data_IF_285002789672
#
_entry.id   IF_285002789672
#
_cell.length_a   1.000
_cell.length_b   1.000
_cell.length_c   1.000
_cell.angle_alpha   90.00
_cell.angle_beta   90.00
_cell.angle_gamma   90.00
#
_symmetry.space_group_name_H-M   'P 1'
#
loop_
_entity.id
_entity.type
_entity.pdbx_description
1 polymer ?
#
# COMPACT_ATOMS: atom_id res chain seq x y z
N UNK A 1 9.40 -14.04 -32.44
CA UNK A 1 9.39 -15.55 -32.29
C UNK A 1 8.59 -15.67 -30.49
N UNK A 2 7.37 -16.68 -30.79
CA UNK A 2 6.24 -16.06 -29.90
C UNK A 2 6.75 -16.91 -28.79
N UNK A 3 6.68 -16.52 -27.51
CA UNK A 3 6.63 -17.78 -26.42
C UNK A 3 5.84 -18.37 -26.32
N UNK A 4 5.83 -19.46 -26.01
CA UNK A 4 4.68 -20.51 -25.94
C UNK A 4 4.38 -20.33 -23.75
N UNK A 5 3.42 -20.50 -23.69
CA UNK A 5 3.46 -20.48 -21.73
C UNK A 5 3.71 -22.07 -21.42
N UNK A 6 3.98 -21.91 -19.96
CA UNK A 6 5.00 -22.77 -19.51
C UNK A 6 3.24 -24.06 -19.52
N UNK A 7 2.56 -23.57 -19.75
CA UNK A 7 0.85 -24.51 -19.82
C UNK A 7 0.98 -25.37 -21.03
N UNK A 8 1.69 -24.34 -21.89
CA UNK A 8 1.77 -25.58 -23.28
C UNK A 8 2.81 -26.49 -23.49
N UNK A 9 3.82 -25.70 -22.72
CA UNK A 9 4.96 -27.16 -21.88
C UNK A 9 4.91 -28.68 -21.15
N UNK A 10 3.98 -27.76 -20.44
CA UNK A 10 3.50 -29.53 -19.48
C UNK A 10 2.08 -29.81 -20.07
N UNK A 11 1.35 -29.61 -21.04
CA UNK A 11 1.22 -29.68 -21.96
C UNK A 11 1.28 -30.90 -22.96
N UNK A 12 2.55 -30.77 -23.67
CA UNK A 12 3.41 -31.35 -24.13
C UNK A 12 3.98 -32.46 -24.30
N UNK A 13 4.51 -32.00 -22.56
CA UNK A 13 5.16 -33.52 -22.04
C UNK A 13 3.81 -34.44 -21.20
N UNK A 14 3.04 -34.05 -21.13
CA UNK A 14 1.82 -34.84 -20.69
C UNK A 14 1.44 -35.80 -22.06
N UNK A 15 1.00 -34.89 -23.18
CA UNK A 15 0.72 -35.41 -24.34
C UNK A 15 1.67 -36.32 -24.99
N UNK A 16 2.96 -36.00 -24.83
CA UNK A 16 4.14 -36.63 -25.43
C UNK A 16 3.94 -38.38 -24.57
N UNK A 17 3.72 -38.23 -23.41
CA UNK A 17 3.88 -39.66 -22.40
C UNK A 17 2.66 -40.45 -22.55
N UNK A 18 1.75 -39.79 -22.98
CA UNK A 18 0.36 -40.43 -23.19
C UNK A 18 0.34 -41.18 -24.49
N UNK A 19 1.40 -40.69 -25.68
CA UNK A 19 1.73 -41.63 -26.86
C UNK A 19 2.69 -42.30 -26.84
N UNK A 20 3.58 -42.65 -25.65
CA UNK A 20 4.23 -43.88 -25.14
C UNK A 20 3.85 -44.45 -24.76
N UNK A 21 2.90 -44.68 -23.68
CA UNK A 21 1.87 -45.41 -23.26
C UNK A 21 1.02 -46.48 -24.11
N UNK A 22 0.80 -45.70 -25.69
CA UNK A 22 -0.11 -46.36 -26.43
C UNK A 22 0.85 -47.30 -27.49
N UNK A 23 1.90 -47.39 -27.13
CA UNK A 23 2.99 -48.66 -28.04
C UNK A 23 3.25 -50.09 -27.33
N UNK A 24 2.96 -50.01 -26.50
CA UNK A 24 2.80 -51.43 -25.83
C UNK A 24 4.08 -52.04 -25.10
N UNK A 25 5.03 -51.13 -24.97
CA UNK A 25 6.54 -51.24 -24.32
C UNK A 25 6.38 -50.51 -22.69
N UNK A 26 6.81 -52.03 -21.95
CA UNK A 26 6.40 -51.33 -20.68
C UNK A 26 7.77 -50.50 -20.20
N UNK A 27 8.20 -49.30 -20.15
CA UNK A 27 8.72 -48.34 -19.25
C UNK A 27 8.61 -48.31 -18.56
N UNK A 28 9.13 -48.45 -17.54
CA UNK A 28 9.50 -49.21 -15.78
C UNK A 28 9.43 -47.45 -15.15
N UNK A 29 9.02 -47.55 -13.90
CA UNK A 29 8.25 -46.07 -13.39
C UNK A 29 9.83 -45.24 -13.23
N UNK A 30 11.34 -45.90 -13.29
CA UNK A 30 12.62 -45.15 -13.11
C UNK A 30 12.85 -44.78 -14.73
N UNK A 31 12.23 -45.05 -15.80
CA UNK A 31 12.82 -44.43 -16.56
C UNK A 31 11.51 -43.44 -17.13
N UNK A 32 10.68 -43.53 -16.53
CA UNK A 32 9.53 -41.87 -16.67
C UNK A 32 9.70 -40.82 -15.69
N UNK A 33 10.64 -41.28 -14.54
CA UNK A 33 11.01 -40.45 -13.85
C UNK A 33 12.23 -39.70 -14.29
N UNK A 34 13.24 -40.09 -15.00
CA UNK A 34 14.08 -39.89 -15.49
C UNK A 34 14.21 -38.69 -16.78
N UNK A 35 13.19 -39.21 -17.52
CA UNK A 35 12.77 -38.03 -18.52
C UNK A 35 11.90 -37.32 -18.40
N UNK A 36 11.26 -37.31 -17.02
CA UNK A 36 10.85 -36.15 -16.28
C UNK A 36 11.78 -35.27 -16.59
N UNK A 37 12.47 -35.92 -15.06
CA UNK A 37 13.67 -34.77 -14.68
C UNK A 37 14.35 -34.09 -15.73
N UNK A 38 14.93 -34.96 -16.55
CA UNK A 38 15.74 -34.59 -17.38
C UNK A 38 14.87 -33.47 -18.94
N UNK A 39 13.52 -33.64 -19.24
CA UNK A 39 12.54 -32.59 -19.97
C UNK A 39 12.30 -31.06 -19.02
N UNK A 40 12.41 -31.28 -17.43
CA UNK A 40 12.32 -30.22 -15.83
C UNK A 40 13.84 -29.48 -16.75
N UNK A 41 14.95 -30.38 -16.68
CA UNK A 41 16.34 -30.01 -16.45
C UNK A 41 16.45 -29.03 -17.83
N UNK A 42 15.76 -29.65 -18.95
CA UNK A 42 16.05 -29.11 -20.07
C UNK A 42 15.10 -27.67 -20.55
N UNK A 43 14.22 -27.68 -19.93
CA UNK A 43 12.96 -26.81 -19.73
C UNK A 43 13.64 -25.30 -19.35
N UNK A 44 13.94 -25.47 -17.61
CA UNK A 44 14.71 -24.76 -16.80
C UNK A 44 16.06 -24.34 -17.48
N UNK A 45 16.79 -25.61 -18.37
CA UNK A 45 18.19 -24.81 -18.99
C UNK A 45 18.19 -24.08 -20.28
N UNK A 46 16.56 -23.94 -20.92
CA UNK A 46 16.41 -23.00 -21.98
C UNK A 46 16.05 -21.76 -22.13
N UNK A 47 15.65 -21.43 -20.52
CA UNK A 47 15.32 -20.09 -20.01
C UNK A 47 16.86 -19.25 -19.75
N UNK A 48 17.40 -18.49 -21.09
CA UNK A 48 18.48 -17.57 -20.87
C UNK A 48 18.72 -16.96 -20.12
N UNK A 49 19.53 -15.89 -19.76
CA UNK A 49 19.74 -14.99 -18.91
C UNK A 49 18.61 -14.55 -18.25
N UNK A 50 17.91 -14.30 -17.00
CA UNK A 50 16.52 -13.77 -16.40
C UNK A 50 16.98 -12.07 -16.90
N UNK A 51 16.35 -11.50 -17.58
CA UNK A 51 15.96 -9.94 -17.41
C UNK A 51 16.22 -9.05 -16.67
N UNK A 52 16.21 -9.80 -15.04
CA UNK A 52 16.70 -8.75 -13.86
C UNK A 52 17.55 -9.29 -13.39
N UNK A 53 18.43 -10.35 -14.09
CA UNK A 53 20.16 -10.69 -13.57
C UNK A 53 21.58 -9.33 -13.95
N UNK A 54 22.03 -9.33 -12.96
CA UNK A 54 22.63 -7.75 -12.87
C UNK A 54 22.00 -6.56 -12.55
N UNK A 55 21.01 -6.29 -12.69
CA UNK A 55 20.08 -5.69 -12.69
C UNK A 55 19.63 -4.90 -11.47
N UNK A 56 18.98 -3.79 -10.70
CA UNK A 56 18.98 -2.67 -10.23
C UNK A 56 17.57 -2.41 -10.35
N UNK A 57 16.49 -2.73 -9.38
CA UNK A 57 15.65 -2.59 -9.35
C UNK A 57 15.26 -0.98 -7.91
N UNK A 58 14.70 0.10 -8.58
CA UNK A 58 14.48 1.43 -7.90
C UNK A 58 12.85 1.26 -7.05
N UNK A 59 12.67 1.03 -6.38
CA UNK A 59 11.58 1.27 -5.40
C UNK A 59 11.51 2.66 -4.74
N UNK A 60 10.88 3.78 -5.63
CA UNK A 60 10.06 5.07 -5.04
C UNK A 60 8.89 4.69 -3.80
N UNK A 61 9.57 5.84 -2.93
CA UNK A 61 8.57 5.70 -1.68
C UNK A 61 7.99 7.03 -1.78
N UNK A 62 7.32 7.28 -1.85
CA UNK A 62 6.43 9.41 -1.87
C UNK A 62 6.30 9.73 -0.58
N UNK A 63 7.04 9.02 1.13
CA UNK A 63 7.32 9.75 2.16
C UNK A 63 8.54 9.74 2.33
N UNK A 64 8.45 10.96 3.64
CA UNK A 64 10.31 10.51 4.07
C UNK A 64 10.71 9.21 4.88
N UNK A 65 11.77 9.38 4.40
CA UNK A 65 12.74 7.91 5.29
C UNK A 65 12.01 8.22 7.02
N UNK A 66 11.92 6.87 7.43
CA UNK A 66 11.78 6.66 8.76
C UNK A 66 10.38 6.35 9.22
N UNK A 67 9.11 6.83 7.77
CA UNK A 67 7.56 6.71 8.29
C UNK A 67 7.80 5.21 8.05
N UNK A 68 6.03 4.94 8.11
CA UNK A 68 5.76 4.16 7.48
C UNK A 68 5.60 3.09 6.12
N UNK A 69 5.58 4.31 5.20
CA UNK A 69 5.85 3.86 4.03
C UNK A 69 7.29 3.40 3.31
N UNK A 70 8.34 4.24 4.26
CA UNK A 70 9.62 3.84 3.74
C UNK A 70 10.32 2.26 4.63
N UNK A 71 9.47 2.55 6.11
CA UNK A 71 9.61 1.31 6.71
C UNK A 71 9.57 -0.33 6.27
N UNK A 72 7.89 -0.57 5.91
CA UNK A 72 7.74 -1.53 4.73
C UNK A 72 7.87 -1.88 4.00
N UNK A 73 8.44 -0.67 3.37
CA UNK A 73 9.83 -0.51 1.58
C UNK A 73 11.04 -1.49 2.23
N UNK A 74 11.65 -1.24 2.94
CA UNK A 74 12.86 -1.86 3.43
C UNK A 74 12.86 -2.92 3.67
N UNK A 75 11.99 -3.38 4.75
CA UNK A 75 11.75 -4.71 5.10
C UNK A 75 11.30 -5.55 4.43
N UNK A 76 10.01 -5.14 3.10
CA UNK A 76 10.24 -6.23 2.06
C UNK A 76 11.09 -6.54 0.61
N UNK A 77 11.89 -4.68 1.04
CA UNK A 77 13.28 -4.52 -0.07
C UNK A 77 14.57 -5.84 0.19
N UNK A 78 14.41 -6.04 1.45
CA UNK A 78 15.61 -6.98 1.83
C UNK A 78 15.05 -8.35 1.53
N UNK A 79 14.07 -8.79 1.20
CA UNK A 79 13.78 -9.84 1.19
C UNK A 79 13.02 -10.19 -0.39
N UNK A 80 12.47 -9.47 -1.16
CA UNK A 80 12.13 -9.67 -2.37
C UNK A 80 13.22 -10.10 -3.69
N UNK A 81 14.25 -9.66 -3.79
CA UNK A 81 14.76 -9.66 -4.70
C UNK A 81 15.15 -11.16 -4.81
N UNK A 82 15.56 -12.15 -3.51
CA UNK A 82 15.84 -13.70 -4.04
C UNK A 82 14.59 -14.59 -4.41
N UNK A 83 13.29 -13.48 -4.86
CA UNK A 83 12.37 -13.88 -4.92
C UNK A 83 12.12 -13.94 -6.51
N UNK A 84 12.51 -12.79 -7.03
CA UNK A 84 13.16 -12.58 -8.48
C UNK A 84 13.74 -13.24 -9.35
N UNK A 85 13.70 -13.71 -10.35
CA UNK A 85 14.39 -14.85 -11.50
C UNK A 85 16.35 -13.61 -11.62
N UNK A 86 17.09 -13.80 -10.91
CA UNK A 86 18.16 -13.23 -11.66
C UNK A 86 18.61 -12.24 -10.30
N UNK A 87 17.83 -12.56 -9.00
CA UNK A 87 18.02 -11.46 -8.05
C UNK A 87 18.66 -10.45 -7.67
N UNK A 88 17.64 -9.24 -8.58
CA UNK A 88 17.95 -7.87 -8.44
C UNK A 88 18.16 -7.77 -7.24
N UNK A 89 19.53 -6.46 -7.07
CA UNK A 89 19.34 -5.67 -5.84
C UNK A 89 18.27 -4.57 -6.13
N UNK A 90 17.42 -4.12 -4.95
CA UNK A 90 16.28 -3.53 -4.38
C UNK A 90 17.07 -1.84 -3.97
N UNK A 91 16.80 -0.77 -4.83
CA UNK A 91 16.89 0.51 -3.88
C UNK A 91 16.08 1.31 -3.73
N UNK A 92 15.98 1.63 -2.23
CA UNK A 92 14.88 2.33 -2.01
C UNK A 92 14.77 4.08 -2.17
N UNK A 93 14.33 4.80 -2.47
CA UNK A 93 14.62 5.98 -2.76
C UNK A 93 13.48 6.64 -2.18
N UNK A 94 13.46 7.87 -1.62
CA UNK A 94 12.27 8.62 -1.03
C UNK A 94 11.94 9.97 -1.92
N UNK A 95 10.70 9.92 -2.32
CA UNK A 95 10.73 11.10 -3.41
C UNK A 95 9.03 11.65 -2.85
N UNK A 96 9.45 12.83 -2.25
CA UNK A 96 8.50 13.00 -1.00
C UNK A 96 7.99 14.22 -1.84
N UNK A 97 6.60 14.91 -1.40
CA UNK A 97 5.31 15.62 -1.72
C UNK A 97 4.09 15.21 -2.31
N UNK A 98 3.71 16.43 -1.63
CA UNK A 98 1.84 16.46 -1.87
C UNK A 98 1.17 15.22 -1.90
N UNK A 99 1.58 14.79 -0.40
CA UNK A 99 1.33 13.47 0.01
C UNK A 99 1.40 11.86 -0.65
N UNK A 100 2.32 12.19 -1.23
CA UNK A 100 2.94 11.45 -2.73
C UNK A 100 2.74 11.28 -3.76
N UNK A 101 1.70 12.41 -3.99
CA UNK A 101 1.44 12.82 -5.39
C UNK A 101 2.39 13.19 -6.45
N UNK A 102 4.03 13.90 -6.20
CA UNK A 102 4.78 14.04 -6.31
C UNK A 102 5.18 12.23 -7.19
N UNK A 103 5.47 11.69 -6.31
CA UNK A 103 5.73 9.90 -6.72
C UNK A 103 5.39 9.37 -7.94
N UNK A 104 4.07 9.62 -7.46
CA UNK A 104 2.79 8.88 -8.58
C UNK A 104 2.92 9.77 -9.96
N UNK A 105 2.98 10.96 -9.63
CA UNK A 105 3.11 11.68 -11.28
C UNK A 105 4.35 11.27 -11.77
N UNK A 106 5.39 11.31 -10.91
CA UNK A 106 7.37 10.81 -11.57
C UNK A 106 6.86 9.45 -11.87
N UNK A 107 6.54 8.38 -11.23
CA UNK A 107 6.33 7.09 -11.61
C UNK A 107 5.48 7.04 -13.17
N UNK A 108 4.35 7.72 -13.04
CA UNK A 108 3.44 7.85 -14.26
C UNK A 108 3.91 8.08 -15.58
N UNK A 109 5.17 9.92 -15.40
CA UNK A 109 4.98 10.56 -16.36
C UNK A 109 6.40 9.86 -16.92
N UNK A 110 7.47 10.08 -15.98
CA UNK A 110 8.93 9.47 -16.34
C UNK A 110 9.93 8.25 -16.11
N UNK A 111 8.88 7.54 -14.97
CA UNK A 111 9.57 6.39 -15.19
C UNK A 111 9.82 5.42 -16.47
N UNK A 112 10.75 4.88 -16.89
CA UNK A 112 10.39 3.95 -17.98
C UNK A 112 9.94 2.61 -17.51
N UNK A 113 8.91 2.23 -18.50
CA UNK A 113 8.03 0.78 -18.53
C UNK A 113 8.57 0.00 -18.36
N UNK A 114 10.02 -0.30 -17.85
CA UNK A 114 10.81 -1.58 -17.77
C UNK A 114 10.93 -2.54 -17.11
N UNK A 115 9.80 -2.34 -16.18
CA UNK A 115 9.87 -2.97 -14.89
C UNK A 115 11.59 -3.13 -14.25
N UNK A 116 11.78 -2.13 -14.56
CA UNK A 116 13.05 -1.34 -13.12
C UNK A 116 13.03 -0.05 -11.99
N UNK A 117 11.73 0.23 -12.28
CA UNK A 117 11.34 1.61 -11.42
C UNK A 117 10.11 0.98 -11.06
N UNK A 118 9.91 0.80 -9.65
CA UNK A 118 8.58 0.50 -9.02
C UNK A 118 8.17 1.67 -8.09
N UNK A 119 6.97 1.88 -7.50
CA UNK A 119 6.42 3.13 -6.91
C UNK A 119 5.73 2.38 -6.02
N UNK A 120 5.62 3.21 -4.53
CA UNK A 120 5.19 3.13 -3.62
C UNK A 120 4.31 4.61 -2.83
N UNK A 121 3.20 4.51 -3.20
CA UNK A 121 2.62 6.06 -2.90
C UNK A 121 1.33 5.80 -2.63
N UNK A 122 0.19 6.96 -2.06
CA UNK A 122 -0.58 6.65 -1.50
C UNK A 122 -2.00 6.28 -2.12
N UNK A 123 -2.48 5.03 -1.88
CA UNK A 123 -4.58 4.62 -2.19
C UNK A 123 -4.97 5.89 -2.33
N UNK A 124 -5.26 6.54 -1.62
CA UNK A 124 -6.36 7.80 -1.35
C UNK A 124 -6.18 8.94 -2.48
N UNK A 125 -4.93 8.96 -3.05
CA UNK A 125 -4.78 9.97 -4.22
C UNK A 125 -5.49 9.24 -5.32
N UNK A 126 -6.32 8.27 -5.46
CA UNK A 126 -7.02 7.43 -6.22
C UNK A 126 -8.39 8.06 -6.21
N UNK A 127 -8.76 8.15 -5.13
CA UNK A 127 -10.80 8.48 -5.09
C UNK A 127 -10.14 10.26 -5.27
N UNK A 128 -9.38 11.11 -4.82
CA UNK A 128 -8.80 12.35 -5.13
C UNK A 128 -8.70 12.36 -6.90
N UNK A 129 -8.26 11.30 -7.66
CA UNK A 129 -8.56 11.33 -9.17
C UNK A 129 -10.07 11.28 -9.55
N UNK A 130 -10.56 10.12 -8.75
CA UNK A 130 -12.25 9.89 -9.13
C UNK A 130 -12.93 11.43 -9.42
N UNK A 131 -12.77 12.36 -7.95
CA UNK A 131 -13.49 12.99 -7.59
C UNK A 131 -13.16 14.49 -8.80
N UNK A 132 -12.12 14.53 -9.36
CA UNK A 132 -11.82 15.36 -10.14
C UNK A 132 -11.63 16.72 -8.86
N UNK A 133 -11.31 17.70 -9.70
CA UNK A 133 -10.64 18.71 -9.41
C UNK A 133 -9.19 19.22 -8.54
N UNK A 134 -8.58 18.20 -8.79
CA UNK A 134 -7.29 18.80 -8.48
C UNK A 134 -6.27 18.41 -9.86
N UNK A 135 -5.68 19.46 -10.25
CA UNK A 135 -4.93 19.93 -11.13
C UNK A 135 -3.53 19.22 -11.22
N UNK A 136 -3.23 18.87 -10.08
CA UNK A 136 -1.79 17.90 -9.40
C UNK A 136 -1.97 16.61 -9.86
N UNK A 137 -2.98 16.10 -10.19
CA UNK A 137 -3.08 15.03 -10.44
C UNK A 137 -2.63 14.77 -11.85
N UNK A 138 -1.70 13.91 -12.36
CA UNK A 138 -1.29 13.55 -13.56
C UNK A 138 -1.04 12.76 -13.97
N UNK A 139 -1.44 11.95 -13.60
CA UNK A 139 -2.13 10.32 -14.12
C UNK A 139 -3.37 9.57 -14.20
N UNK A 140 -3.63 8.56 -14.64
CA UNK A 140 -4.77 7.66 -14.38
C UNK A 140 -4.23 5.96 -13.78
N UNK A 141 -4.83 6.31 -12.77
CA UNK A 141 -4.82 5.11 -11.52
C UNK A 141 -5.25 3.91 -12.27
N UNK A 142 -5.81 3.87 -13.25
CA UNK A 142 -6.18 2.09 -14.24
C UNK A 142 -5.54 2.14 -14.89
N UNK A 143 -4.05 2.61 -15.20
CA UNK A 143 -2.85 2.63 -16.03
C UNK A 143 -1.90 1.97 -15.49
N UNK A 144 -1.68 1.97 -14.00
CA UNK A 144 -0.69 1.98 -13.40
C UNK A 144 -0.86 -0.02 -13.31
N UNK A 145 0.47 -0.54 -13.38
CA UNK A 145 0.53 -2.18 -13.46
C UNK A 145 0.55 -2.36 -11.45
N UNK A 146 -0.11 -3.19 -10.80
CA UNK A 146 -0.31 -3.18 -9.66
C UNK A 146 0.16 -4.28 -9.66
N UNK A 147 1.37 -4.40 -8.39
CA UNK A 147 1.94 -5.77 -8.09
C UNK A 147 1.37 -6.75 -6.73
N UNK A 148 1.10 -5.45 -5.55
CA UNK A 148 0.31 -6.00 -4.49
C UNK A 148 0.45 -4.66 -3.52
N UNK A 149 0.14 -4.79 -2.51
CA UNK A 149 0.24 -4.10 -1.05
C UNK A 149 0.11 -5.58 0.27
N UNK A 150 1.54 -4.55 0.62
CA UNK A 150 1.71 -5.21 2.33
C UNK A 150 0.72 -5.58 3.30
N UNK A 151 -0.27 -4.38 3.35
CA UNK A 151 -1.33 -4.45 4.18
C UNK A 151 -2.51 -3.72 4.00
N UNK A 152 -3.81 -3.80 4.39
CA UNK A 152 -4.97 -2.95 4.92
C UNK A 152 -4.03 -1.94 6.08
N UNK A 153 -5.38 -0.82 5.80
CA UNK A 153 -4.49 0.12 6.67
C UNK A 153 -6.25 0.16 7.83
N UNK A 154 -5.72 0.58 8.84
CA UNK A 154 -6.92 1.55 10.00
C UNK A 154 -5.80 2.92 10.31
N UNK A 155 -6.08 3.89 9.43
CA UNK A 155 -5.96 5.44 10.24
C UNK A 155 -6.43 5.05 11.66
N UNK A 156 -5.97 5.44 12.45
CA UNK A 156 -6.39 6.48 13.34
C UNK A 156 -5.79 7.30 14.15
N UNK A 157 -6.76 8.15 14.64
CA UNK A 157 -6.03 10.19 14.89
C UNK A 157 -5.88 9.64 16.65
N UNK A 158 -4.52 10.61 17.06
CA UNK A 158 -4.14 10.80 17.89
C UNK A 158 -3.53 11.91 18.79
N UNK A 159 -3.70 12.60 19.97
CA UNK A 159 -3.76 14.00 20.40
C UNK A 159 -2.17 13.98 21.08
N UNK A 160 -1.48 15.05 21.56
CA UNK A 160 -0.37 14.75 22.26
C UNK A 160 -1.12 15.12 23.39
N UNK A 161 -0.47 14.84 24.63
CA UNK A 161 -1.08 15.27 25.52
C UNK A 161 -0.46 16.74 26.34
N UNK A 162 0.44 17.25 25.65
CA UNK A 162 0.78 18.45 25.67
C UNK A 162 -0.37 19.69 25.06
N UNK A 163 -1.30 19.01 24.39
CA UNK A 163 -2.67 19.98 24.07
C UNK A 163 -3.31 20.16 25.06
N UNK A 164 -3.13 19.27 26.09
CA UNK A 164 -4.51 19.13 27.06
C UNK A 164 -5.60 19.06 27.03
N UNK A 165 -6.12 18.32 25.92
CA UNK A 165 -7.28 17.99 25.35
C UNK A 165 -7.00 16.08 25.34
N UNK A 166 -8.57 15.14 25.34
CA UNK A 166 -9.23 14.33 25.94
C UNK A 166 -9.28 14.20 24.19
N UNK A 167 -9.25 12.89 23.62
CA UNK A 167 -10.33 12.19 22.60
C UNK A 167 -11.98 12.91 22.86
N UNK A 168 -12.41 12.59 23.90
CA UNK A 168 -14.00 13.24 24.23
C UNK A 168 -14.22 14.55 23.99
N UNK A 169 -13.09 15.49 24.27
CA UNK A 169 -13.34 17.65 23.90
C UNK A 169 -13.04 17.51 22.56
N UNK A 170 -12.15 16.61 21.88
CA UNK A 170 -11.90 16.21 20.32
C UNK A 170 -13.40 16.22 19.50
N UNK A 171 -13.85 15.25 20.16
CA UNK A 171 -15.13 14.27 19.42
C UNK A 171 -15.99 15.32 19.77
N UNK A 172 -15.90 16.06 20.73
CA UNK A 172 -16.96 17.14 21.40
C UNK A 172 -16.84 18.38 20.54
N UNK A 173 -16.00 18.58 19.70
CA UNK A 173 -16.06 20.41 18.54
C UNK A 173 -15.00 20.75 19.66
N UNK A 174 -13.83 20.42 20.34
CA UNK A 174 -12.84 21.48 20.92
C UNK A 174 -11.42 21.81 19.64
N UNK A 175 -11.61 23.12 19.56
CA UNK A 175 -10.32 22.99 18.53
C UNK A 175 -8.80 22.54 18.44
N UNK A 176 -8.64 22.42 17.93
CA UNK A 176 -7.33 21.85 17.57
C UNK A 176 -6.36 21.47 16.21
N UNK A 177 -5.06 21.64 15.97
CA UNK A 177 -3.97 21.49 15.15
C UNK A 177 -3.72 20.39 14.83
N UNK A 178 -3.71 19.65 14.00
CA UNK A 178 -2.86 18.47 13.39
C UNK A 178 -2.39 18.50 11.36
N UNK A 179 -1.15 17.91 12.00
CA UNK A 179 0.36 17.52 11.02
C UNK A 179 -0.61 16.87 9.63
N UNK A 180 -0.52 17.27 8.47
CA UNK A 180 -0.63 16.16 7.44
C UNK A 180 0.09 16.49 6.59
N UNK A 181 0.43 15.74 5.59
CA UNK A 181 1.49 15.80 4.43
C UNK A 181 1.46 16.34 3.31
N UNK A 182 -0.38 16.30 3.36
CA UNK A 182 -0.64 17.28 1.91
C UNK A 182 -2.53 17.70 2.45
N UNK A 183 -2.47 18.87 1.25
CA UNK A 183 -3.82 19.30 1.56
C UNK A 183 -4.98 18.20 1.96
N UNK A 184 -4.89 17.23 0.99
CA UNK A 184 -6.05 16.11 0.51
C UNK A 184 -5.30 14.93 0.33
N UNK A 185 -6.07 13.89 -0.11
CA UNK A 185 -5.87 12.71 -0.81
C UNK A 185 -4.64 11.78 -0.03
N UNK A 186 -4.68 11.55 1.45
CA UNK A 186 -3.75 10.83 2.40
C UNK A 186 -4.69 10.69 3.88
N UNK A 187 -4.49 9.20 4.12
CA UNK A 187 -5.14 9.21 5.70
C UNK A 187 -4.89 10.48 6.67
N UNK A 188 -4.23 11.19 6.33
CA UNK A 188 -3.97 12.81 7.44
C UNK A 188 -4.50 13.81 7.36
N UNK A 189 -5.02 13.97 6.17
CA UNK A 189 -5.93 15.43 5.85
C UNK A 189 -7.07 14.67 5.74
N UNK A 190 -7.50 13.34 4.79
CA UNK A 190 -8.72 12.84 4.51
C UNK A 190 -9.32 12.51 5.72
N UNK A 191 -9.17 11.66 6.46
CA UNK A 191 -9.94 11.69 7.62
C UNK A 191 -10.17 12.58 8.80
N UNK A 192 -9.20 13.96 8.98
CA UNK A 192 -9.64 15.03 9.44
C UNK A 192 -10.80 16.01 9.18
N UNK A 193 -10.95 15.79 7.58
CA UNK A 193 -12.20 16.12 6.94
C UNK A 193 -13.24 15.79 7.31
N UNK A 194 -12.93 14.37 7.07
CA UNK A 194 -14.23 13.70 7.22
C UNK A 194 -14.71 13.41 8.68
N UNK A 195 -13.58 13.48 9.57
CA UNK A 195 -14.15 13.77 10.97
C UNK A 195 -14.87 15.35 11.31
N UNK A 196 -14.82 16.34 10.66
CA UNK A 196 -14.80 17.55 10.69
C UNK A 196 -16.79 17.60 9.82
N UNK A 197 -16.40 17.11 8.74
CA UNK A 197 -18.08 16.77 7.75
C UNK A 197 -18.94 15.88 8.64
N UNK A 198 -18.89 15.18 9.59
CA UNK A 198 -19.96 13.78 9.58
C UNK A 198 -19.57 13.90 10.89
N UNK A 199 -19.05 14.03 11.50
CA UNK A 199 -18.95 14.38 13.25
C UNK A 199 -19.03 15.12 14.08
N UNK A 200 -18.95 16.59 13.63
CA UNK A 200 -18.53 17.85 14.02
C UNK A 200 -17.28 18.13 14.51
N UNK A 201 -15.95 17.48 14.57
CA UNK A 201 -15.27 18.13 15.17
C UNK A 201 -14.65 19.31 14.79
N UNK A 202 -13.95 20.25 14.90
CA UNK A 202 -13.04 21.39 14.48
C UNK A 202 -11.65 21.11 14.96
N UNK A 203 -10.76 20.77 13.57
CA UNK A 203 -9.71 19.97 13.75
C UNK A 203 -9.11 21.00 12.23
N UNK A 204 -8.24 21.74 12.47
CA UNK A 204 -7.35 22.83 11.80
C UNK A 204 -6.21 21.64 10.92
N UNK A 205 -6.10 21.46 9.70
CA UNK A 205 -5.20 20.93 9.36
C UNK A 205 -3.91 22.18 8.86
N UNK A 206 -3.16 21.23 9.97
CA UNK A 206 -1.26 22.54 9.19
C UNK A 206 -0.60 21.11 7.82
N UNK A 207 -0.48 21.52 6.57
CA UNK A 207 -0.18 21.13 5.75
C UNK A 207 1.50 20.63 5.32
N UNK A 208 2.26 20.08 4.46
CA UNK A 208 3.27 20.31 4.22
C UNK A 208 4.36 19.18 4.71
N UNK A 209 3.94 18.73 5.88
CA UNK A 209 5.03 17.49 6.04
C UNK A 209 4.90 16.84 5.16
N UNK A 210 6.59 15.83 5.02
CA UNK A 210 6.89 15.18 3.79
C UNK A 210 7.19 13.79 4.42
N UNK A 211 5.99 13.36 5.51
CA UNK A 211 5.69 12.03 5.62
C UNK A 211 5.52 11.89 7.66
N UNK A 212 5.07 10.92 7.96
CA UNK A 212 4.36 10.64 9.46
C UNK A 212 5.97 10.52 10.18
N UNK A 213 7.11 10.71 9.90
CA UNK A 213 8.11 10.84 10.73
C UNK A 213 8.43 12.22 11.23
N UNK A 214 7.84 13.28 10.20
CA UNK A 214 8.05 14.46 9.70
C UNK A 214 6.93 15.14 10.69
N UNK A 215 5.58 14.73 10.51
CA UNK A 215 4.45 15.17 11.43
C UNK A 215 4.67 14.84 13.23
N UNK A 216 5.26 13.95 13.39
CA UNK A 216 5.54 13.33 14.64
C UNK A 216 6.73 14.34 15.43
N UNK A 217 7.28 14.75 14.58
CA UNK A 217 8.53 15.69 15.23
C UNK A 217 7.67 17.24 15.10
N UNK A 218 6.83 17.60 14.70
CA UNK A 218 6.10 18.79 14.42
C UNK A 218 4.98 18.57 16.24
N UNK A 219 4.60 17.33 16.57
CA UNK A 219 4.23 17.14 17.48
C UNK A 219 4.88 17.13 18.65
N UNK A 220 6.14 16.55 18.73
CA UNK A 220 7.00 16.74 20.01
C UNK A 220 7.39 18.13 19.84
N UNK A 221 7.89 19.08 18.82
CA UNK A 221 8.42 20.25 18.82
C UNK A 221 7.04 21.43 19.28
N UNK A 222 5.86 20.86 19.64
CA UNK A 222 4.69 21.87 19.66
C UNK A 222 3.46 22.46 18.52
N UNK A 223 4.27 22.21 17.47
CA UNK A 223 3.89 23.17 16.78
C UNK A 223 2.46 22.62 16.11
N UNK A 224 2.14 21.28 16.43
CA UNK A 224 1.05 20.48 16.63
C UNK A 224 0.39 19.92 17.18
N UNK A 225 -0.66 19.57 17.38
CA UNK A 225 -1.03 19.01 18.70
C UNK A 225 -1.32 17.57 18.50
N UNK A 226 -1.52 17.19 17.16
CA UNK A 226 -2.21 15.41 17.13
C UNK A 226 -2.37 15.22 15.33
N UNK A 227 -2.32 14.08 14.82
CA UNK A 227 -2.46 13.96 13.60
C UNK A 227 -3.22 12.70 13.15
N UNK A 228 -3.92 11.91 12.36
CA UNK A 228 -4.36 10.92 11.58
C UNK A 228 -3.67 9.83 11.14
N UNK A 229 -2.79 8.63 11.35
CA UNK A 229 -1.94 8.30 10.63
C UNK A 229 -2.53 6.57 10.73
N UNK A 230 -2.15 5.58 9.49
CA UNK A 230 -2.18 4.42 9.95
C UNK A 230 -1.38 3.49 11.25
N UNK A 231 -2.15 2.59 11.71
CA UNK A 231 -2.59 2.19 12.77
C UNK A 231 -1.13 1.43 12.79
N UNK A 232 -0.65 0.13 11.90
CA UNK A 232 0.17 -0.17 11.72
C UNK A 232 1.81 0.64 11.38
N UNK A 233 1.39 1.38 11.28
CA UNK A 233 2.81 2.37 11.43
C UNK A 233 3.19 3.16 12.37
N UNK A 234 1.81 3.78 13.41
CA UNK A 234 2.14 4.52 14.16
C UNK A 234 2.34 3.47 15.51
N UNK A 235 1.89 2.42 15.85
CA UNK A 235 2.16 1.38 16.59
C UNK A 235 3.75 0.89 16.33
N UNK A 236 4.49 1.49 15.62
CA UNK A 236 5.94 1.00 15.95
C UNK A 236 6.62 2.20 15.50
N UNK A 237 6.47 3.29 14.58
CA UNK A 237 7.33 4.35 14.34
C UNK A 237 7.42 5.38 15.56
N UNK A 238 6.17 5.39 16.42
CA UNK A 238 5.56 6.07 17.22
C UNK A 238 5.85 5.50 18.78
N UNK A 239 6.19 4.42 18.74
CA UNK A 239 5.79 3.16 20.12
C UNK A 239 6.51 4.44 21.23
N UNK A 240 8.13 5.18 21.30
CA UNK A 240 8.32 5.86 22.06
C UNK A 240 7.53 7.15 22.50
N UNK A 241 6.31 7.45 21.64
CA UNK A 241 5.75 8.60 22.21
C UNK A 241 4.28 7.90 22.65
N UNK A 242 3.74 6.60 22.00
CA UNK A 242 3.00 5.92 23.04
C UNK A 242 2.97 5.44 24.52
N UNK A 243 4.30 4.72 24.83
CA UNK A 243 4.67 4.40 25.52
C UNK A 243 4.56 5.59 26.73
N UNK A 244 5.12 7.21 26.61
CA UNK A 244 5.56 8.26 27.23
C UNK A 244 4.08 8.17 28.11
N UNK A 245 5.01 9.39 29.33
CA UNK A 245 3.63 9.69 29.78
C UNK A 245 3.75 11.45 29.75
N UNK A 246 2.57 11.83 30.28
CA UNK A 246 2.59 13.46 30.58
C UNK A 246 2.41 14.19 29.26
N UNK A 247 3.04 15.16 29.34
CA UNK A 247 3.02 15.71 27.71
C UNK A 247 3.59 15.68 26.69
N UNK A 248 4.39 14.03 26.84
CA UNK A 248 5.05 13.66 25.59
C UNK A 248 4.16 12.63 25.17
N UNK A 249 3.30 12.21 25.69
CA UNK A 249 2.52 11.34 25.31
C UNK A 249 1.72 11.27 24.38
N UNK A 250 1.56 10.50 23.15
CA UNK A 250 0.70 10.03 22.04
C UNK A 250 -0.40 9.69 22.37
N UNK A 251 -1.89 10.15 22.27
CA UNK A 251 -3.04 9.20 22.52
C UNK A 251 -4.02 9.05 21.69
N UNK A 252 -4.24 7.88 21.31
CA UNK A 252 -5.13 6.87 20.06
C UNK A 252 -6.43 7.80 20.60
N UNK A 253 -7.34 8.49 19.56
CA UNK A 253 -8.98 8.50 20.80
C UNK A 253 -9.43 8.46 19.51
N UNK A 254 -9.80 7.54 18.16
CA UNK A 254 -10.88 7.69 17.27
C UNK A 254 -10.39 7.10 15.71
N UNK A 255 -10.76 5.38 15.55
CA UNK A 255 -10.34 4.90 14.47
C UNK A 255 -10.98 4.74 13.25
N UNK A 256 -10.80 4.42 12.38
CA UNK A 256 -11.41 4.61 10.65
C UNK A 256 -12.18 3.78 10.78
N UNK A 257 -11.72 2.34 11.37
CA UNK A 257 -12.62 0.87 11.07
C UNK A 257 -12.45 0.54 12.75
N UNK A 258 -13.76 -0.37 12.91
CA UNK A 258 -13.43 -1.27 14.15
C UNK A 258 -12.22 -2.58 14.67
N UNK A 259 -11.16 -1.93 15.56
CA UNK A 259 -10.37 -3.08 15.63
C UNK A 259 -10.33 -3.84 16.69
N UNK A 260 -9.91 -4.99 16.36
CA UNK A 260 -9.61 -5.91 17.67
C UNK A 260 -8.44 -5.90 18.64
N UNK A 261 -7.31 -4.71 17.91
CA UNK A 261 -6.54 -4.43 18.18
C UNK A 261 -6.27 -4.11 19.83
N UNK A 262 -5.84 -5.00 21.11
CA UNK A 262 -5.85 -4.91 22.69
C UNK A 262 -5.67 -2.57 22.54
N UNK A 263 -4.74 -2.73 22.13
CA UNK A 263 -4.11 -1.49 22.36
C UNK A 263 -5.12 0.02 21.79
N UNK A 264 -6.34 -0.39 20.83
CA UNK A 264 -7.33 0.29 20.01
C UNK A 264 -8.43 0.00 21.39
N UNK A 265 -8.65 -0.82 21.96
CA UNK A 265 -9.46 -1.82 22.74
C UNK A 265 -10.69 -0.41 23.57
N UNK A 266 -11.73 -0.03 22.66
CA UNK A 266 -12.63 0.93 23.67
C UNK A 266 -12.55 2.13 23.08
N UNK A 267 -11.85 2.59 21.54
CA UNK A 267 -11.78 3.72 20.88
C UNK A 267 -13.06 3.33 20.30
N UNK A 268 -13.63 4.42 19.58
CA UNK A 268 -14.68 4.50 19.11
C UNK A 268 -14.28 4.27 17.74
N UNK A 269 -14.99 3.57 16.57
CA UNK A 269 -14.47 3.80 14.79
C UNK A 269 -15.85 5.17 14.59
N UNK A 270 -15.02 6.29 13.80
CA UNK A 270 -15.34 7.04 13.35
C UNK A 270 -16.84 6.70 12.53
N UNK A 271 -16.75 5.66 12.02
CA UNK A 271 -18.39 4.87 11.46
C UNK A 271 -19.49 5.44 12.66
N UNK A 272 -18.80 4.88 13.97
CA UNK A 272 -19.84 4.84 14.77
C UNK A 272 -20.44 5.97 15.41
N UNK A 273 -19.52 7.11 15.14
CA UNK A 273 -19.97 8.12 15.00
C UNK A 273 -20.82 9.40 14.38
N UNK A 274 -21.06 8.04 13.02
CA UNK A 274 -22.18 9.04 12.37
C UNK A 274 -23.41 7.88 12.28
N UNK A 275 -24.09 8.95 12.22
CA UNK A 275 -25.95 8.56 12.32
C UNK A 275 -26.84 8.85 10.98
N UNK A 276 -26.20 9.59 10.21
CA UNK A 276 -27.05 9.66 9.20
C UNK A 276 -26.34 8.97 8.34
N UNK A 277 -27.43 8.25 7.32
CA UNK A 277 -27.45 6.33 6.70
C UNK A 277 -26.74 7.48 5.48
N UNK A 278 -27.23 8.69 4.67
CA UNK A 278 -26.18 9.23 3.64
C UNK A 278 -24.82 9.19 3.54
N UNK A 279 -24.88 9.97 5.27
CA UNK A 279 -23.17 9.71 5.27
C UNK A 279 -22.62 9.04 5.82
N UNK A 280 -22.67 7.89 6.12
CA UNK A 280 -22.52 6.17 6.44
C UNK A 280 -22.45 5.71 4.55
N UNK A 281 -23.48 6.08 3.95
CA UNK A 281 -22.90 5.59 2.72
C UNK A 281 -21.87 6.22 2.04
N UNK A 282 -21.65 7.61 2.08
CA UNK A 282 -20.14 8.28 1.63
C UNK A 282 -18.98 7.63 2.73
N UNK A 283 -19.46 7.76 3.68
CA UNK A 283 -17.92 7.27 4.69
C UNK A 283 -17.53 5.93 4.19
N UNK A 284 -18.64 4.81 3.70
CA UNK A 284 -18.14 3.51 3.62
C UNK A 284 -17.23 3.96 2.18
N UNK A 285 -17.71 4.57 0.67
CA UNK A 285 -17.56 4.72 0.08
C UNK A 285 -15.74 5.72 -0.16
N UNK A 286 -15.25 6.31 0.49
CA UNK A 286 -14.62 7.06 1.16
C UNK A 286 -13.18 5.96 1.58
N UNK A 287 -13.69 5.39 2.28
CA UNK A 287 -12.73 4.14 3.16
C UNK A 287 -12.39 2.88 1.99
N UNK A 288 -12.68 3.05 1.30
CA UNK A 288 -12.14 1.60 0.08
C UNK A 288 -10.68 2.40 -0.15
N UNK A 289 -10.12 3.22 -0.33
CA UNK A 289 -8.62 3.53 -0.39
C UNK A 289 -8.33 2.88 0.58
N UNK A 290 -8.50 2.78 1.79
CA UNK A 290 -7.53 1.84 3.14
C UNK A 290 -7.32 0.54 2.99
N UNK A 291 -8.44 -0.13 2.29
CA UNK A 291 -8.18 -1.27 2.05
C UNK A 291 -7.06 -2.01 1.74
N UNK A 292 -6.02 -1.24 1.14
CA UNK A 292 -5.09 -1.62 0.10
C UNK A 292 -3.65 -0.13 0.20
N UNK A 293 -2.80 -0.53 1.89
CA UNK A 293 -1.96 0.61 2.03
C UNK A 293 -0.77 0.14 1.42
N UNK A 294 -0.20 1.14 1.02
CA UNK A 294 1.38 1.34 0.51
C UNK A 294 1.62 0.66 -0.91
N UNK A 295 0.29 0.36 -1.86
CA UNK A 295 0.33 -0.66 -3.07
C UNK A 295 2.21 -0.16 -3.85
N UNK A 296 2.21 -1.54 -4.21
CA UNK A 296 3.75 -1.57 -5.05
C UNK A 296 2.92 -1.16 -6.43
N UNK A 297 3.46 -0.67 -7.30
CA UNK A 297 3.14 0.04 -9.20
C UNK A 297 3.90 -0.27 -9.69
N UNK A 298 3.97 -0.28 -10.82
CA UNK A 298 5.20 -0.12 -11.99
C UNK A 298 4.21 1.55 -12.96
N UNK A 299 5.32 1.78 -13.57
CA UNK A 299 4.88 2.16 -14.90
C UNK A 299 3.56 1.83 -15.51
N UNK A 300 2.90 3.02 -16.36
CA UNK A 300 2.10 2.32 -17.25
C UNK A 300 2.90 1.72 -18.47
N UNK A 301 1.95 0.60 -19.20
CA UNK A 301 2.89 0.34 -20.87
C UNK A 301 4.48 -0.54 -20.05
N UNK A 302 4.71 -0.83 -18.79
CA UNK A 302 5.05 -2.60 -18.12
C UNK A 302 4.73 -3.49 -18.78
N UNK A 303 5.99 -4.47 -19.80
CA UNK A 303 5.38 -5.49 -20.37
C UNK A 303 4.45 -6.21 -19.35
N UNK A 304 3.64 -6.97 -19.44
CA UNK A 304 2.83 -7.91 -18.85
C UNK A 304 3.45 -9.58 -17.84
N UNK A 305 4.88 -9.48 -18.99
CA UNK A 305 5.45 -10.57 -18.30
C UNK A 305 6.54 -10.61 -16.99
N UNK A 306 6.71 -8.79 -17.07
CA UNK A 306 7.46 -8.44 -15.80
C UNK A 306 6.40 -8.01 -15.01
N UNK A 307 4.67 -7.44 -14.89
CA UNK A 307 4.40 -7.12 -13.71
C UNK A 307 4.11 -8.80 -13.25
N UNK A 308 3.62 -9.82 -14.38
CA UNK A 308 3.34 -11.03 -13.52
C UNK A 308 4.93 -11.84 -12.50
N UNK A 309 6.12 -11.51 -13.17
CA UNK A 309 6.87 -11.47 -12.57
C UNK A 309 7.40 -11.68 -11.00
N UNK A 310 6.97 -10.06 -11.52
CA UNK A 310 6.93 -8.97 -9.28
C UNK A 310 5.91 -9.36 -8.93
N UNK A 311 4.63 -9.76 -9.46
CA UNK A 311 3.48 -10.29 -8.38
C UNK A 311 3.60 -11.71 -7.84
N UNK A 312 4.55 -12.55 -8.36
CA UNK A 312 5.01 -13.90 -7.74
C UNK A 312 5.57 -13.59 -7.24
N UNK A 313 7.06 -12.80 -7.19
CA UNK A 313 7.92 -12.76 -6.01
C UNK A 313 7.28 -11.89 -5.30
N UNK A 314 6.11 -10.64 -5.52
CA UNK A 314 5.81 -9.69 -3.68
C UNK A 314 4.93 -10.81 -3.13
N UNK A 315 4.34 -12.35 -3.95
CA UNK A 315 3.03 -13.19 -3.30
C UNK A 315 4.25 -13.78 -2.31
N UNK A 316 5.03 -14.68 -2.89
CA UNK A 316 6.14 -15.65 -2.29
C UNK A 316 7.28 -14.95 -1.10
N UNK A 317 7.04 -13.41 -1.27
CA UNK A 317 7.93 -12.54 -0.27
C UNK A 317 6.79 -12.58 1.23
N UNK A 318 5.35 -12.34 0.72
CA UNK A 318 4.84 -12.10 1.60
C UNK A 318 4.27 -13.58 2.52
N UNK A 319 4.83 -14.85 1.72
CA UNK A 319 4.81 -15.83 2.25
C UNK A 319 5.72 -16.08 3.08
N UNK A 320 6.87 -15.77 3.11
CA UNK A 320 8.28 -16.18 3.02
C UNK A 320 8.46 -16.02 5.06
N UNK A 321 8.96 -17.53 5.35
CA UNK A 321 8.52 -17.24 6.82
C UNK A 321 10.34 -15.99 7.46
N UNK A 322 11.31 -16.16 6.59
CA UNK A 322 12.33 -14.99 7.14
C UNK A 322 11.92 -13.29 6.57
N UNK A 323 11.10 -12.73 5.73
CA UNK A 323 10.87 -11.85 5.48
C UNK A 323 9.45 -11.55 6.93
N UNK A 324 8.48 -12.77 7.23
CA UNK A 324 7.55 -12.54 8.29
C UNK A 324 7.92 -12.40 9.83
N UNK A 325 9.16 -13.37 9.97
CA UNK A 325 9.96 -13.23 11.00
C UNK A 325 10.77 -11.78 10.94
N UNK A 326 11.72 -11.12 9.87
CA UNK A 326 11.79 -9.67 10.15
C UNK A 326 10.82 -8.37 10.29
N UNK A 327 9.71 -8.85 9.55
CA UNK A 327 8.41 -8.00 9.90
C UNK A 327 8.09 -8.41 11.16
N UNK A 328 7.99 -9.32 11.34
CA UNK A 328 7.34 -9.11 12.75
C UNK A 328 8.41 -8.39 14.33
N UNK A 329 9.88 -8.89 13.87
CA UNK A 329 10.88 -8.69 14.82
C UNK A 329 10.86 -6.60 15.01
N UNK A 330 10.55 -6.42 13.79
CA UNK A 330 10.20 -4.73 13.37
C UNK A 330 8.79 -4.22 13.94
N UNK A 331 7.98 -5.60 14.34
CA UNK A 331 6.50 -4.97 14.61
C UNK A 331 5.48 -4.62 13.54
N UNK A 332 6.09 -4.73 12.42
CA UNK A 332 5.13 -4.86 11.09
C UNK A 332 3.84 -5.77 10.88
N UNK A 333 3.01 -5.26 10.69
CA UNK A 333 1.51 -6.27 10.43
C UNK A 333 1.74 -6.31 8.78
N UNK A 334 1.49 -7.76 8.86
CA UNK A 334 1.62 -8.06 7.29
C UNK A 334 -0.03 -8.88 6.98
N UNK A 335 -0.77 -8.02 6.18
CA UNK A 335 -2.17 -8.42 5.54
C UNK A 335 -2.15 -8.13 4.01
N UNK A 336 -1.06 -9.13 3.40
CA UNK A 336 -1.32 -8.97 2.00
C UNK A 336 -2.06 -9.21 0.83
N UNK A 337 -2.62 -8.25 0.31
CA UNK A 337 -3.56 -7.97 -1.00
C UNK A 337 -2.68 -8.43 -2.12
N UNK A 338 -2.96 -9.15 -2.85
CA UNK A 338 -3.07 -9.74 -4.28
C UNK A 338 -2.84 -7.80 -5.57
N UNK A 339 -1.97 -8.00 -6.31
CA UNK A 339 -2.09 -6.86 -7.35
C UNK A 339 -3.29 -6.99 -8.16
N UNK A 340 -3.92 -8.24 -8.47
CA UNK A 340 -5.23 -8.51 -9.05
C UNK A 340 -6.25 -8.02 -8.07
N UNK A 341 -6.48 -8.21 -7.17
CA UNK A 341 -7.25 -7.50 -5.92
C UNK A 341 -7.14 -6.21 -6.00
N UNK A 342 -5.96 -5.56 -5.74
CA UNK A 342 -5.79 -3.98 -5.77
C UNK A 342 -6.40 -3.31 -6.93
N UNK A 343 -6.19 -3.70 -8.37
CA UNK A 343 -6.52 -3.09 -9.46
C UNK A 343 -8.30 -3.78 -9.29
N UNK A 344 -8.59 -4.57 -8.95
CA UNK A 344 -10.27 -4.22 -8.78
C UNK A 344 -10.99 -3.25 -7.86
N UNK A 345 -10.24 -2.92 -6.78
CA UNK A 345 -10.74 -2.15 -6.00
C UNK A 345 -10.39 -0.70 -6.37
N UNK A 346 -9.19 -0.97 -7.56
CA UNK A 346 -8.75 0.65 -8.11
C UNK A 346 -10.36 0.99 -8.98
N UNK A 347 -10.69 0.37 -9.73
CA UNK A 347 -11.52 0.46 -11.05
C UNK A 347 -13.00 0.68 -10.00
N UNK A 348 -13.11 -0.03 -9.01
CA UNK A 348 -14.50 0.60 -8.26
C UNK A 348 -14.08 2.08 -7.48
N UNK A 349 -12.93 2.33 -7.22
CA UNK A 349 -12.86 3.72 -6.57
C UNK A 349 -13.30 4.91 -7.62
N UNK A 350 -12.57 4.32 -8.62
CA UNK A 350 -12.36 5.14 -9.78
C UNK A 350 -14.11 5.98 -10.78
N UNK A 351 -15.02 4.32 -10.42
CA UNK A 351 -15.97 4.35 -10.95
C UNK A 351 -17.29 4.85 -10.17
N UNK A 352 -16.97 5.42 -9.16
CA UNK A 352 -18.17 6.38 -8.35
C UNK A 352 -18.96 7.12 -9.18
N UNK A 353 -20.72 7.44 -8.75
CA UNK A 353 -21.08 7.47 -9.36
C UNK A 353 -21.47 9.77 -9.32
N UNK A 354 -21.85 10.38 -10.43
CA UNK A 354 -21.63 11.42 -10.20
C UNK A 354 -22.16 12.25 -8.80
N UNK A 355 -23.23 11.55 -8.22
CA UNK A 355 -23.64 11.82 -7.59
C UNK A 355 -22.91 11.79 -5.73
N UNK A 356 -22.22 10.75 -5.81
CA UNK A 356 -21.30 10.67 -4.60
C UNK A 356 -20.24 11.37 -5.24
N UNK A 357 -19.17 11.40 -6.26
CA UNK A 357 -18.35 12.27 -6.63
C UNK A 357 -19.30 13.89 -5.73
N UNK A 358 -19.76 14.44 -6.42
CA UNK A 358 -20.51 16.29 -5.64
C UNK A 358 -20.80 15.46 -4.20
N UNK A 359 -20.94 14.97 -3.29
CA UNK A 359 -21.20 14.73 -1.83
C UNK A 359 -19.44 14.76 -1.39
N UNK A 360 -19.14 14.03 -2.00
CA UNK A 360 -17.53 14.01 -1.31
C UNK A 360 -16.31 15.00 -2.01
N UNK A 361 -16.86 16.21 -2.50
CA UNK A 361 -15.81 17.24 -3.31
C UNK A 361 -15.76 17.71 -1.51
N UNK A 362 -15.79 18.15 -0.64
CA UNK A 362 -15.34 18.48 0.78
C UNK A 362 -14.48 18.02 0.79
N UNK A 363 -13.68 16.60 0.56
CA UNK A 363 -12.30 16.63 0.22
C UNK A 363 -11.30 17.00 -0.49
N UNK A 364 -11.95 17.58 -1.60
CA UNK A 364 -10.80 18.44 -2.15
C UNK A 364 -11.34 20.15 -2.65
N UNK A 365 -11.11 20.86 -1.35
CA UNK A 365 -12.02 22.34 -1.58
C UNK A 365 -11.23 22.84 -2.53
N UNK A 366 -11.81 23.70 -2.74
CA UNK A 366 -11.76 24.76 -4.02
C UNK A 366 -10.79 25.80 -3.38
N UNK A 367 -9.72 26.16 -4.14
CA UNK A 367 -8.47 27.05 -3.39
C UNK A 367 -9.64 28.18 -3.31
#
# INVERSE_FOLDING_TARGET
MKRFPKMLTLMVVGLALTLVAACGGGLDQEDVDAAVQKALAEAEADEGPSFYEGKTIRLLVGFSAGGGYDTYARAISRHIGKHIPGNPDIIVENMTGAGSLVAANHLYNQAKPDGLTLGSWNSAQLLIEALGGNPGILFSGERFGYIGAPSDGNPVCAVMGHAGLSGDDLLGGAAAKFGATGAFGSAFSDTVRVMNEFTGTDIELVTGYRGSSRVRLGMQEKEVAGGCFGWESMAVTARAMLDAEGDDKLIPFATVFASDDPELAGLPSIRDLITDEADLALYDVWTVGYRFQRPWTTPPGTPEDRIETLRAAFAATMADPAFLADAAQAGLVISAISGAQVEEWVLDTLRISSDTKEALQFLVPSE
#
